data_IF_428398426770
#
_entry.id   IF_428398426770
#
_cell.length_a   1.000
_cell.length_b   1.000
_cell.length_c   1.000
_cell.angle_alpha   90.00
_cell.angle_beta   90.00
_cell.angle_gamma   90.00
#
_symmetry.space_group_name_H-M   'P 1'
#
loop_
_entity.id
_entity.type
_entity.pdbx_description
1 polymer ?
#
# COMPACT_ATOMS: atom_id res chain seq x y z
N UNK A 1 -6.42 -6.50 -46.05
CA UNK A 1 -6.74 -8.03 -45.75
C UNK A 1 -5.61 -8.33 -43.98
N UNK A 2 -5.02 -7.61 -43.67
CA UNK A 2 -3.56 -8.19 -42.38
C UNK A 2 -4.05 -7.31 -41.17
N UNK A 3 -5.32 -6.39 -41.42
CA UNK A 3 -5.64 -5.93 -40.23
C UNK A 3 -7.12 -7.04 -39.32
N UNK A 4 -7.81 -7.70 -39.85
CA UNK A 4 -8.69 -8.72 -39.14
C UNK A 4 -8.55 -9.52 -38.63
N UNK A 5 -7.40 -9.87 -39.13
CA UNK A 5 -6.49 -11.07 -38.11
C UNK A 5 -5.98 -10.86 -37.11
N UNK A 6 -5.17 -9.72 -36.60
CA UNK A 6 -5.12 -9.54 -35.73
C UNK A 6 -5.90 -8.93 -34.37
N UNK A 7 -7.40 -8.24 -34.73
CA UNK A 7 -8.00 -8.12 -34.09
C UNK A 7 -8.85 -9.53 -33.57
N UNK A 8 -9.40 -10.22 -34.21
CA UNK A 8 -9.70 -11.74 -33.94
C UNK A 8 -8.37 -12.53 -32.98
N UNK A 9 -7.22 -12.33 -33.31
CA UNK A 9 -6.43 -13.23 -32.09
C UNK A 9 -6.19 -12.56 -30.99
N UNK A 10 -6.57 -10.88 -30.62
CA UNK A 10 -6.36 -9.87 -29.32
C UNK A 10 -7.72 -10.69 -28.63
N UNK A 11 -9.14 -10.61 -29.31
CA UNK A 11 -10.36 -11.07 -28.84
C UNK A 11 -9.71 -12.18 -28.12
N UNK A 12 -9.89 -12.83 -28.72
CA UNK A 12 -9.42 -14.69 -28.32
C UNK A 12 -8.41 -14.89 -27.18
N UNK A 13 -7.10 -14.24 -26.35
CA UNK A 13 -6.63 -13.91 -25.78
C UNK A 13 -7.14 -13.23 -24.85
N UNK A 14 -8.01 -12.23 -24.67
CA UNK A 14 -8.74 -11.45 -24.08
C UNK A 14 -9.41 -12.28 -23.26
N UNK A 15 -10.54 -13.11 -23.69
CA UNK A 15 -11.28 -14.37 -23.13
C UNK A 15 -10.67 -15.14 -22.84
N UNK A 16 -9.91 -15.45 -22.94
CA UNK A 16 -8.48 -16.81 -22.41
C UNK A 16 -8.39 -15.91 -21.15
N UNK A 17 -7.79 -14.74 -21.23
CA UNK A 17 -7.57 -14.12 -19.88
C UNK A 17 -8.70 -14.30 -19.43
N UNK A 18 -9.65 -13.58 -19.37
CA UNK A 18 -10.52 -13.41 -18.28
C UNK A 18 -11.25 -15.19 -17.36
N UNK A 19 -11.43 -15.83 -18.92
CA UNK A 19 -11.71 -17.26 -18.30
C UNK A 19 -10.61 -17.41 -17.17
N UNK A 20 -9.79 -17.56 -17.45
CA UNK A 20 -8.42 -18.36 -16.44
C UNK A 20 -8.03 -17.27 -15.34
N UNK A 21 -8.59 -15.70 -15.62
CA UNK A 21 -8.19 -15.08 -14.64
C UNK A 21 -8.73 -15.50 -12.82
N UNK A 22 -9.66 -16.40 -12.86
CA UNK A 22 -9.95 -16.91 -11.43
C UNK A 22 -9.84 -17.80 -11.13
N UNK A 23 -9.32 -19.01 -11.67
CA UNK A 23 -8.92 -20.14 -11.24
C UNK A 23 -7.14 -19.89 -11.05
N UNK A 24 -6.76 -18.56 -11.88
CA UNK A 24 -5.30 -18.19 -11.35
C UNK A 24 -4.98 -17.70 -10.28
N UNK A 25 -6.05 -16.81 -9.82
CA UNK A 25 -6.06 -15.82 -8.71
C UNK A 25 -5.82 -16.59 -7.46
N UNK A 26 -6.93 -17.73 -7.74
CA UNK A 26 -7.22 -18.57 -6.29
C UNK A 26 -5.78 -19.44 -6.37
N UNK A 27 -4.95 -20.34 -7.44
CA UNK A 27 -4.30 -20.76 -7.70
C UNK A 27 -2.84 -20.27 -6.61
N UNK A 28 -3.28 -18.57 -7.37
CA UNK A 28 -1.68 -17.84 -6.68
C UNK A 28 -1.70 -17.57 -5.10
N UNK A 29 -3.31 -17.65 -4.89
CA UNK A 29 -3.71 -17.49 -3.44
C UNK A 29 -3.20 -18.48 -2.64
N UNK A 30 -4.00 -19.70 -3.10
CA UNK A 30 -3.44 -21.05 -2.37
C UNK A 30 -2.30 -21.15 -2.12
N UNK A 31 -0.64 -20.91 -3.49
CA UNK A 31 0.15 -20.81 -3.34
C UNK A 31 0.94 -19.99 -1.91
N UNK A 32 0.23 -18.66 -2.14
CA UNK A 32 0.85 -18.10 -0.87
C UNK A 32 0.38 -18.39 0.36
N UNK A 33 -0.73 -18.99 0.74
CA UNK A 33 -0.84 -19.72 2.20
C UNK A 33 -0.22 -20.67 1.98
N UNK A 34 0.21 -21.52 1.26
CA UNK A 34 1.19 -22.85 1.76
C UNK A 34 2.36 -22.38 1.65
N UNK A 35 2.86 -21.21 1.57
CA UNK A 35 4.13 -21.16 1.34
C UNK A 35 5.22 -21.43 2.60
N UNK A 36 4.75 -20.82 4.57
CA UNK A 36 5.04 -20.95 5.24
C UNK A 36 5.58 -22.57 5.16
N UNK A 37 4.40 -23.38 4.58
CA UNK A 37 4.58 -24.68 4.69
C UNK A 37 5.65 -25.25 4.25
N UNK A 38 6.09 -24.77 2.96
CA UNK A 38 6.61 -25.35 2.05
C UNK A 38 8.36 -24.74 2.42
N UNK A 39 8.55 -23.79 3.06
CA UNK A 39 9.50 -23.52 3.43
C UNK A 39 9.96 -24.40 5.48
N UNK A 40 9.57 -24.59 5.36
CA UNK A 40 9.94 -25.92 6.94
C UNK A 40 10.03 -24.72 7.82
N UNK A 41 9.31 -23.70 7.77
CA UNK A 41 9.08 -22.45 9.16
C UNK A 41 10.53 -21.99 9.02
N UNK A 42 11.60 -21.95 8.12
CA UNK A 42 12.71 -21.04 8.14
C UNK A 42 12.23 -19.85 8.34
N UNK A 43 12.06 -18.86 9.54
CA UNK A 43 11.99 -17.92 10.08
C UNK A 43 12.65 -17.21 9.68
N UNK A 44 13.85 -16.81 9.09
CA UNK A 44 14.38 -16.05 8.38
C UNK A 44 13.91 -15.73 6.51
N UNK A 45 13.52 -16.75 6.03
CA UNK A 45 12.77 -16.80 4.89
C UNK A 45 10.94 -16.27 4.95
N UNK A 46 10.76 -16.83 5.67
CA UNK A 46 9.25 -16.66 6.11
C UNK A 46 9.58 -14.71 6.65
N UNK A 47 10.41 -14.38 7.45
CA UNK A 47 10.41 -13.09 7.11
C UNK A 47 10.52 -11.80 6.14
N UNK A 48 11.52 -12.17 4.68
CA UNK A 48 11.45 -12.01 3.73
C UNK A 48 10.33 -11.93 3.06
N UNK A 49 9.32 -13.55 3.41
CA UNK A 49 7.95 -12.75 2.98
C UNK A 49 7.18 -12.01 3.26
N UNK A 50 7.18 -11.73 4.94
CA UNK A 50 6.24 -10.88 5.41
C UNK A 50 6.71 -9.10 4.78
N UNK A 51 7.75 -9.42 4.63
CA UNK A 51 8.49 -7.88 3.57
C UNK A 51 8.03 -7.83 1.99
N UNK A 52 7.93 -8.62 1.64
CA UNK A 52 7.63 -8.97 0.04
C UNK A 52 5.88 -8.50 -0.04
N UNK A 53 5.40 -8.73 1.17
CA UNK A 53 3.59 -8.77 1.57
C UNK A 53 3.48 -6.96 1.41
N UNK A 54 4.27 -6.41 2.55
CA UNK A 54 4.68 -5.36 2.94
C UNK A 54 4.68 -4.30 1.72
N UNK A 55 5.97 -4.96 0.86
CA UNK A 55 5.52 -4.09 -0.05
C UNK A 55 4.89 -4.13 -1.81
N UNK A 56 4.29 -5.48 -1.35
CA UNK A 56 3.32 -5.23 -1.92
C UNK A 56 1.65 -4.78 -1.89
N UNK A 57 1.55 -4.34 -0.86
CA UNK A 57 0.98 -3.55 0.08
C UNK A 57 0.87 -1.89 -0.69
N UNK A 58 2.48 -1.58 -0.30
CA UNK A 58 2.90 -0.10 -0.86
C UNK A 58 2.89 0.04 -2.18
N UNK A 59 3.38 -0.74 -2.78
CA UNK A 59 3.04 -0.87 -4.45
C UNK A 59 1.92 -0.73 -4.97
N UNK A 60 0.70 -1.28 -4.40
CA UNK A 60 -0.47 -1.46 -4.56
C UNK A 60 -1.12 0.24 -4.33
N UNK A 61 -1.05 0.76 -3.23
CA UNK A 61 -1.41 1.71 -3.00
C UNK A 61 -0.91 3.10 -4.00
N UNK A 62 0.61 2.69 -3.84
CA UNK A 62 1.36 3.42 -4.95
C UNK A 62 0.60 3.50 -6.42
N UNK A 63 0.07 2.49 -6.97
CA UNK A 63 -0.36 2.44 -8.19
C UNK A 63 -2.07 3.43 -8.06
N UNK A 64 -2.66 3.27 -7.09
CA UNK A 64 -3.73 3.88 -7.03
C UNK A 64 -3.28 5.72 -7.53
N UNK A 65 -2.33 5.93 -6.90
CA UNK A 65 -2.33 7.23 -7.70
C UNK A 65 -1.40 7.47 -8.68
N UNK A 66 -0.29 6.89 -8.84
CA UNK A 66 0.58 6.54 -9.97
C UNK A 66 -0.54 5.91 -11.23
N UNK A 67 -0.74 5.34 -11.14
CA UNK A 67 -1.57 4.05 -12.53
C UNK A 67 -2.70 5.06 -12.29
N UNK A 68 -3.82 5.00 -11.67
CA UNK A 68 -5.07 5.46 -11.75
C UNK A 68 -4.99 7.09 -12.02
N UNK A 69 -4.66 7.60 -11.52
CA UNK A 69 -5.21 9.03 -11.16
C UNK A 69 -3.57 10.13 -12.17
N UNK A 70 -2.56 9.11 -12.55
CA UNK A 70 -1.94 9.96 -13.42
C UNK A 70 -0.89 10.67 -12.78
N UNK A 71 -0.60 11.15 -11.63
CA UNK A 71 0.05 11.94 -10.58
C UNK A 71 1.65 10.86 -10.48
N UNK A 72 2.38 11.73 -10.78
CA UNK A 72 3.62 10.92 -10.71
C UNK A 72 3.79 11.39 -8.82
N UNK A 73 3.71 10.55 -7.93
CA UNK A 73 3.74 10.42 -6.79
C UNK A 73 5.50 9.33 -6.34
N UNK A 74 6.36 9.92 -6.05
CA UNK A 74 8.07 9.36 -5.48
C UNK A 74 7.51 9.59 -3.70
N UNK A 75 6.67 10.30 -2.92
CA UNK A 75 6.29 10.45 -1.96
C UNK A 75 5.74 9.31 -0.85
N UNK A 76 5.76 8.20 -1.61
CA UNK A 76 4.94 6.93 -0.84
C UNK A 76 5.93 6.48 0.42
N UNK A 77 7.05 6.73 0.69
CA UNK A 77 8.06 6.41 1.90
C UNK A 77 7.89 7.03 2.99
N UNK A 78 7.61 9.12 2.85
CA UNK A 78 6.85 9.68 3.78
C UNK A 78 5.84 9.11 4.47
N UNK A 79 4.42 8.67 3.76
CA UNK A 79 3.49 8.08 4.21
C UNK A 79 3.68 7.06 4.82
N UNK A 80 4.29 5.55 5.11
CA UNK A 80 4.77 4.60 5.32
C UNK A 80 5.57 5.23 6.68
N UNK A 81 6.41 6.06 6.57
CA UNK A 81 7.42 5.91 7.03
C UNK A 81 6.71 7.01 9.17
N UNK A 82 5.33 7.68 8.17
CA UNK A 82 4.03 8.74 9.55
C UNK A 82 3.56 7.37 9.69
N UNK A 83 2.77 6.48 9.01
CA UNK A 83 2.34 5.05 9.79
C UNK A 83 2.64 4.28 10.63
N UNK A 84 4.41 4.28 10.31
CA UNK A 84 5.04 3.16 10.95
C UNK A 84 4.99 3.57 12.02
N UNK A 85 5.74 4.95 12.69
CA UNK A 85 6.00 5.82 13.33
C UNK A 85 4.93 6.10 14.53
N UNK A 86 3.72 6.13 13.36
CA UNK A 86 2.35 6.44 14.69
C UNK A 86 2.13 5.41 15.39
N UNK A 87 2.08 4.43 14.75
CA UNK A 87 2.05 2.80 15.37
C UNK A 87 2.85 2.59 16.56
N UNK A 88 4.12 2.69 15.96
CA UNK A 88 5.14 2.37 16.70
C UNK A 88 5.23 3.36 18.06
N UNK A 89 4.89 4.40 18.18
CA UNK A 89 4.75 4.97 19.26
C UNK A 89 3.30 4.67 19.99
N UNK A 90 1.93 4.48 19.55
CA UNK A 90 1.14 4.61 20.18
C UNK A 90 1.37 3.26 20.96
N UNK A 91 2.10 2.42 20.18
CA UNK A 91 1.84 1.18 21.04
C UNK A 91 2.89 1.10 22.31
N UNK A 92 4.05 1.86 22.17
CA UNK A 92 5.00 1.88 23.40
C UNK A 92 5.01 2.96 24.12
N UNK A 93 3.57 4.22 23.94
CA UNK A 93 3.61 4.97 25.22
C UNK A 93 2.49 5.41 25.35
N UNK A 94 1.21 4.75 24.26
CA UNK A 94 0.10 4.87 25.57
C UNK A 94 -0.23 3.28 25.53
N UNK A 95 0.32 1.90 25.69
CA UNK A 95 0.22 0.69 25.27
C UNK A 95 -1.48 0.40 25.10
N UNK A 96 -1.54 1.24 23.30
CA UNK A 96 -3.18 0.85 22.56
C UNK A 96 -3.17 -0.55 21.76
N UNK A 97 -4.09 -0.99 21.89
CA UNK A 97 -4.63 -2.21 21.26
C UNK A 97 -3.87 -2.11 19.92
N UNK A 98 -3.40 -3.47 19.47
CA UNK A 98 -3.16 -3.09 17.79
C UNK A 98 -4.79 -3.00 17.03
N UNK A 99 -5.71 -3.65 17.13
CA UNK A 99 -6.87 -3.17 16.46
C UNK A 99 -7.10 -1.59 16.63
N UNK A 100 -7.26 -0.81 17.70
CA UNK A 100 -6.94 0.56 17.56
C UNK A 100 -5.99 1.12 16.71
N UNK A 101 -4.34 0.60 16.73
CA UNK A 101 -3.78 1.53 16.29
C UNK A 101 -3.21 1.29 14.69
N UNK A 102 -4.04 0.38 13.83
CA UNK A 102 -4.64 0.38 12.52
C UNK A 102 -5.29 1.54 11.84
N UNK A 103 -6.82 1.24 12.43
CA UNK A 103 -7.42 2.54 12.14
C UNK A 103 -6.71 4.36 12.73
N UNK A 104 -5.96 4.31 14.15
CA UNK A 104 -5.45 5.54 14.09
C UNK A 104 -4.07 5.83 13.71
N UNK A 105 -3.33 5.13 13.33
CA UNK A 105 -2.20 5.49 12.14
C UNK A 105 -2.72 5.66 10.82
N UNK A 106 -3.75 4.96 10.28
CA UNK A 106 -4.33 5.48 8.98
C UNK A 106 -4.52 6.67 8.81
N UNK A 107 -5.44 6.66 9.93
CA UNK A 107 -6.03 8.22 10.32
C UNK A 107 -4.95 9.54 10.43
N UNK A 108 -4.21 9.24 11.30
CA UNK A 108 -2.45 10.20 10.96
C UNK A 108 -2.27 10.55 9.94
N UNK A 109 -1.99 9.06 8.87
CA UNK A 109 -1.31 9.38 8.07
C UNK A 109 -2.52 9.66 6.76
N UNK A 110 -3.47 10.11 6.73
CA UNK A 110 -4.54 10.51 6.22
C UNK A 110 -4.65 11.98 6.10
N UNK A 111 -4.74 12.59 7.44
CA UNK A 111 -4.69 13.99 7.35
C UNK A 111 -3.40 14.62 7.29
N UNK A 112 -2.04 13.79 7.28
CA UNK A 112 -0.49 13.95 6.92
C UNK A 112 -0.78 14.17 5.26
N UNK A 113 -1.18 13.11 4.63
CA UNK A 113 -1.81 13.34 3.50
C UNK A 113 -2.75 14.71 3.06
N UNK A 114 -3.31 14.61 3.50
CA UNK A 114 -4.20 16.40 2.95
C UNK A 114 -3.68 17.06 3.29
N UNK A 115 -2.70 17.46 4.34
CA UNK A 115 -1.89 18.69 4.62
C UNK A 115 -1.24 18.43 3.37
N UNK A 116 0.05 17.84 3.12
CA UNK A 116 0.52 17.57 1.64
C UNK A 116 -0.12 18.15 0.42
N UNK A 117 -1.17 17.72 0.12
CA UNK A 117 -2.16 17.85 -0.82
C UNK A 117 -2.86 19.28 -0.83
N UNK A 118 -2.73 19.88 -0.21
CA UNK A 118 -3.09 21.66 -0.25
C UNK A 118 -1.92 22.24 -1.44
N UNK A 119 -1.07 22.28 -0.62
CA UNK A 119 0.17 23.11 -2.11
C UNK A 119 0.64 22.19 -3.15
N UNK A 120 0.02 21.10 -2.92
CA UNK A 120 0.80 20.13 -4.41
C UNK A 120 -0.71 19.98 -5.62
N UNK A 121 -1.14 20.51 -5.20
CA UNK A 121 -2.61 20.56 -5.68
C UNK A 121 -2.59 21.22 -7.27
N UNK A 122 -1.74 21.73 -7.05
CA UNK A 122 -1.00 23.40 -8.14
C UNK A 122 0.05 22.47 -8.94
N UNK A 123 0.65 21.60 -8.73
CA UNK A 123 1.85 21.12 -9.41
C UNK A 123 1.51 19.63 -10.11
N UNK A 124 1.67 19.57 -11.39
CA UNK A 124 1.49 18.24 -12.36
C UNK A 124 2.91 17.91 -12.70
N UNK A 125 2.87 16.99 -13.11
CA UNK A 125 4.12 15.79 -13.61
C UNK A 125 5.20 15.85 -12.90
N UNK A 126 6.57 16.54 -13.71
CA UNK A 126 7.77 15.86 -12.92
C UNK A 126 7.93 16.70 -11.83
N UNK A 127 6.95 18.36 -11.58
CA UNK A 127 7.23 19.39 -10.80
C UNK A 127 6.54 18.20 -9.14
N UNK A 128 5.75 17.97 -9.12
CA UNK A 128 4.93 16.78 -8.33
C UNK A 128 5.58 15.94 -7.64
N UNK A 129 6.66 15.17 -8.95
CA UNK A 129 7.67 13.98 -8.10
C UNK A 129 8.67 14.42 -7.53
N UNK A 130 9.19 15.66 -8.26
CA UNK A 130 10.43 16.53 -7.08
C UNK A 130 9.58 16.69 -6.01
N UNK A 131 8.81 17.57 -5.35
CA UNK A 131 8.19 18.12 -4.25
C UNK A 131 7.94 16.71 -3.56
N UNK A 132 7.39 15.81 -4.06
CA UNK A 132 7.30 14.64 -3.18
C UNK A 132 8.43 13.85 -2.53
N UNK A 133 9.12 13.71 -3.46
CA UNK A 133 10.61 13.07 -3.21
C UNK A 133 11.34 14.16 -2.45
N UNK A 134 11.43 15.05 -2.29
CA UNK A 134 11.89 16.33 -0.96
C UNK A 134 11.76 15.80 -0.17
N UNK A 135 10.03 15.89 -0.02
CA UNK A 135 8.95 15.69 1.33
C UNK A 135 9.41 14.30 1.63
N UNK A 136 9.74 13.55 1.39
CA UNK A 136 9.97 11.91 1.81
C UNK A 136 11.54 12.08 2.36
N UNK A 137 12.24 12.72 1.93
CA UNK A 137 13.23 13.25 2.80
C UNK A 137 13.59 13.96 3.90
N UNK A 138 12.59 15.33 3.61
CA UNK A 138 12.12 16.00 4.94
C UNK A 138 11.97 15.00 5.97
N UNK A 139 10.91 14.68 6.30
CA UNK A 139 10.26 13.06 6.86
C UNK A 139 11.31 12.43 7.12
N UNK A 140 12.04 11.66 6.49
CA UNK A 140 13.26 10.72 7.00
C UNK A 140 14.09 11.77 8.03
N UNK A 141 14.45 13.10 7.59
CA UNK A 141 15.18 13.76 8.09
C UNK A 141 14.77 14.16 9.69
N UNK A 142 13.38 14.69 9.52
CA UNK A 142 13.30 14.82 11.20
C UNK A 142 12.78 13.48 11.37
N UNK A 143 12.41 12.27 11.20
CA UNK A 143 12.23 11.22 11.93
C UNK A 143 13.96 10.89 12.73
N UNK A 144 15.07 10.96 12.06
CA UNK A 144 16.18 10.76 12.57
C UNK A 144 16.65 11.68 13.31
N UNK A 145 16.52 12.69 13.46
CA UNK A 145 16.95 14.05 14.19
C UNK A 145 16.16 14.60 15.41
N UNK A 146 14.56 13.80 15.67
CA UNK A 146 13.53 13.69 16.75
C UNK A 146 14.15 12.71 18.13
N UNK A 147 15.41 12.52 18.25
CA UNK A 147 15.50 11.73 19.46
C UNK A 147 14.54 11.31 20.73
N UNK A 148 13.91 12.73 20.95
CA UNK A 148 12.77 13.03 21.95
C UNK A 148 11.54 12.01 21.73
N UNK A 149 11.22 11.70 20.60
CA UNK A 149 9.97 11.67 20.13
C UNK A 149 10.36 9.74 19.23
N UNK A 150 10.62 10.14 18.25
CA UNK A 150 11.30 8.83 17.35
C UNK A 150 12.74 7.51 17.43
N UNK A 151 13.58 8.20 19.33
CA UNK A 151 14.73 7.94 18.79
C UNK A 151 15.88 7.97 17.94
N UNK A 152 15.77 8.75 17.27
CA UNK A 152 16.63 9.32 16.20
C UNK A 152 16.81 7.53 15.39
N UNK A 153 18.44 7.61 14.78
CA UNK A 153 18.70 6.64 14.02
C UNK A 153 18.64 4.81 14.93
N UNK A 154 18.05 4.95 16.32
CA UNK A 154 17.98 3.94 16.89
C UNK A 154 16.43 3.56 17.01
N UNK A 155 15.65 4.28 15.91
CA UNK A 155 14.36 4.11 15.79
C UNK A 155 13.66 3.22 17.40
N UNK A 156 12.29 3.25 17.29
CA UNK A 156 11.09 2.83 18.30
C UNK A 156 11.74 1.44 18.72
N UNK A 157 12.13 1.09 19.97
CA UNK A 157 12.66 -0.46 20.64
C UNK A 157 11.43 -1.11 21.02
N UNK A 158 11.30 -2.18 21.26
CA UNK A 158 10.27 -2.67 22.66
C UNK A 158 9.10 -2.52 22.23
N UNK A 159 8.34 -2.59 20.87
CA UNK A 159 6.98 -2.55 20.88
C UNK A 159 6.70 -3.76 21.23
N UNK A 160 5.63 -3.19 21.90
CA UNK A 160 4.56 -4.68 22.14
C UNK A 160 4.26 -5.55 20.80
N UNK A 161 3.78 -7.00 21.10
CA UNK A 161 3.47 -7.94 20.58
C UNK A 161 2.08 -7.61 20.59
N UNK A 162 1.59 -7.92 18.69
CA UNK A 162 0.31 -7.87 18.63
C UNK A 162 -0.45 -8.86 19.13
N UNK A 163 -1.73 -8.74 19.95
CA UNK A 163 -2.56 -9.76 20.53
C UNK A 163 -4.08 -10.05 19.64
N UNK A 164 -3.85 -10.70 19.21
CA UNK A 164 -5.10 -10.75 18.06
C UNK A 164 -6.02 -12.16 18.41
N UNK A 165 -7.35 -11.66 18.60
CA UNK A 165 -8.07 -12.82 19.72
C UNK A 165 -7.68 -13.72 20.62
N UNK A 166 -6.91 -13.16 21.83
CA UNK A 166 -6.19 -13.69 22.51
C UNK A 166 -4.97 -14.32 22.07
N UNK A 167 -4.81 -14.47 20.99
CA UNK A 167 -3.22 -15.09 20.38
C UNK A 167 -2.33 -14.34 20.38
N UNK A 168 -1.01 -14.22 21.04
CA UNK A 168 -0.24 -13.45 21.24
C UNK A 168 0.54 -13.86 19.96
N UNK A 169 1.04 -12.78 18.71
CA UNK A 169 1.63 -13.15 17.52
C UNK A 169 3.22 -13.49 18.23
N UNK A 170 3.78 -14.82 18.02
CA UNK A 170 5.31 -14.40 18.33
C UNK A 170 5.96 -15.12 17.15
N UNK A 171 5.68 -15.24 15.97
CA UNK A 171 6.09 -16.49 14.90
C UNK A 171 6.47 -15.43 14.31
N UNK A 172 7.20 -15.44 13.10
CA UNK A 172 7.46 -14.71 11.68
C UNK A 172 6.34 -16.02 10.84
N UNK A 173 5.89 -16.76 11.10
CA UNK A 173 4.45 -17.30 10.36
C UNK A 173 3.36 -16.73 10.77
N UNK A 174 3.26 -16.15 12.26
CA UNK A 174 2.03 -15.44 12.63
C UNK A 174 2.32 -14.05 11.97
N UNK A 175 3.39 -13.58 11.75
CA UNK A 175 3.21 -12.02 11.28
C UNK A 175 2.87 -12.46 9.52
N UNK A 176 3.60 -13.31 9.26
CA UNK A 176 3.21 -13.57 7.69
C UNK A 176 1.69 -13.88 7.36
N UNK A 177 1.00 -14.48 8.04
CA UNK A 177 -0.78 -14.55 7.85
C UNK A 177 -1.63 -13.72 8.05
N UNK A 178 -0.72 -12.87 8.97
CA UNK A 178 -1.71 -11.73 9.37
C UNK A 178 -1.34 -10.41 8.01
N UNK A 179 -0.13 -10.32 7.90
CA UNK A 179 0.52 -9.73 6.73
C UNK A 179 0.09 -9.87 4.97
N UNK A 180 -0.44 -11.30 5.04
CA UNK A 180 -1.31 -11.95 4.18
C UNK A 180 -2.70 -11.30 3.81
N UNK A 181 -3.00 -11.67 5.23
CA UNK A 181 -4.70 -10.95 5.06
C UNK A 181 -4.62 -9.60 5.38
N UNK A 182 -3.90 -8.54 5.84
CA UNK A 182 -4.06 -7.32 5.65
C UNK A 182 -3.43 -6.85 4.11
N UNK A 183 -2.82 -8.08 3.25
CA UNK A 183 -2.46 -7.50 2.03
C UNK A 183 -3.79 -7.55 0.84
N UNK A 184 -4.69 -9.14 1.67
CA UNK A 184 -5.78 -9.35 0.38
C UNK A 184 -6.81 -8.33 0.97
N UNK A 185 -7.11 -7.67 1.99
CA UNK A 185 -8.29 -6.62 2.11
C UNK A 185 -7.57 -5.18 1.54
N UNK A 186 -6.47 -4.98 1.58
CA UNK A 186 -5.99 -4.15 0.62
C UNK A 186 -6.43 -3.98 -0.81
N UNK A 187 -5.77 -5.50 -1.30
CA UNK A 187 -6.28 -5.54 -3.03
C UNK A 187 -7.66 -5.40 -2.89
N UNK A 188 -8.25 -6.22 -2.43
CA UNK A 188 -9.98 -6.39 -2.18
C UNK A 188 -10.55 -4.99 -2.27
N UNK A 189 -10.14 -3.92 -1.00
CA UNK A 189 -10.46 -2.46 -0.81
C UNK A 189 -10.52 -1.54 -2.07
N UNK A 190 -9.36 -1.83 -2.39
CA UNK A 190 -8.71 -1.11 -3.67
C UNK A 190 -9.44 -1.03 -5.36
N UNK A 191 -9.56 -2.54 -5.06
CA UNK A 191 -10.16 -3.10 -6.21
C UNK A 191 -11.87 -2.92 -6.48
N UNK A 192 -12.12 -2.39 -5.30
CA UNK A 192 -13.25 -2.26 -5.29
C UNK A 192 -14.07 -0.77 -5.13
N UNK A 193 -12.90 -0.09 -4.64
CA UNK A 193 -12.92 1.65 -5.11
C UNK A 193 -12.83 1.65 -6.86
N UNK A 194 -11.90 1.22 -7.01
CA UNK A 194 -11.28 1.32 -8.35
C UNK A 194 -12.57 1.49 -9.47
N UNK A 195 -13.34 -0.01 -8.97
CA UNK A 195 -14.75 0.16 -9.84
C UNK A 195 -15.39 0.72 -9.57
N UNK A 196 -15.89 1.63 -8.77
CA UNK A 196 -16.78 2.45 -8.10
C UNK A 196 -16.85 3.98 -8.86
N UNK A 197 -17.84 4.66 -8.53
CA UNK A 197 -17.87 6.07 -9.26
C UNK A 197 -16.36 6.79 -8.76
N UNK A 198 -16.19 6.33 -7.80
CA UNK A 198 -14.86 7.68 -7.37
C UNK A 198 -13.70 7.03 -8.24
N UNK A 199 -13.18 5.67 -8.76
CA UNK A 199 -12.20 4.53 -10.04
C UNK A 199 -12.07 5.81 -11.01
N UNK A 200 -14.05 5.86 -11.77
CA UNK A 200 -14.47 6.29 -13.01
C UNK A 200 -13.56 7.91 -12.90
N UNK A 201 -13.98 8.36 -11.87
CA UNK A 201 -13.33 10.13 -11.81
C UNK A 201 -11.89 10.16 -11.72
N UNK A 202 -11.08 9.00 -11.10
CA UNK A 202 -9.60 9.48 -11.17
C UNK A 202 -9.16 8.42 -12.55
N UNK A 203 -9.58 8.08 -13.45
CA UNK A 203 -9.79 7.48 -14.30
C UNK A 203 -9.68 8.98 -15.58
N UNK A 204 -10.83 9.38 -15.70
CA UNK A 204 -11.17 10.89 -16.03
C UNK A 204 -10.23 11.80 -15.77
N UNK A 205 -9.54 12.34 -14.72
CA UNK A 205 -8.22 13.36 -14.46
C UNK A 205 -7.53 12.64 -14.82
N UNK A 206 -7.11 11.47 -15.17
CA UNK A 206 -6.11 11.08 -15.46
C UNK A 206 -5.78 11.36 -17.42
N UNK A 207 -6.82 11.30 -18.29
CA UNK A 207 -7.10 11.25 -19.11
C UNK A 207 -7.02 12.78 -20.05
N UNK A 208 -7.68 14.03 -19.19
CA UNK A 208 -8.01 14.92 -19.41
C UNK A 208 -8.33 15.72 -18.49
N UNK A 209 -7.42 16.55 -17.76
CA UNK A 209 -8.02 16.84 -15.93
C UNK A 209 -8.76 18.46 -16.18
N UNK A 210 -8.93 18.84 -17.25
CA UNK A 210 -9.12 19.85 -17.75
C UNK A 210 -11.03 19.49 -18.08
N UNK A 211 -11.16 18.76 -19.21
CA UNK A 211 -12.57 17.84 -19.56
C UNK A 211 -13.69 17.61 -18.14
N UNK A 212 -12.79 17.19 -17.38
CA UNK A 212 -13.25 16.24 -16.14
C UNK A 212 -13.69 17.34 -15.11
N UNK A 213 -13.14 18.32 -15.15
CA UNK A 213 -13.71 19.80 -14.14
C UNK A 213 -15.16 20.00 -14.64
N UNK A 214 -15.48 19.93 -15.80
CA UNK A 214 -16.80 20.65 -16.55
C UNK A 214 -18.03 19.24 -16.31
N UNK A 215 -17.48 18.01 -16.08
CA UNK A 215 -18.03 16.98 -16.21
C UNK A 215 -18.73 16.90 -14.70
N UNK A 216 -18.26 17.36 -13.99
CA UNK A 216 -18.49 17.23 -12.47
C UNK A 216 -17.43 16.93 -11.70
#
# INVERSE_FOLDING_TARGET
>A
MKQKTNASTLSSLSDVIKKYRTPLLCLVFALLLAFPIFVQQSSYIVSIGVKILMYAMLATALNVVNGYTGQLNIGMAAFYAIGAYTAGLLATKANVDFWILLPAAGLVTALFGLLVSLPTRRLAGTYLALVTLGLSEIVRLIIQNWNTVTNGPMGIKDIPRAVILGHTIKSATDFYYLGLFLTAITVFAIGRVVRSNIGRTWISIREDPIASKFLG
#
